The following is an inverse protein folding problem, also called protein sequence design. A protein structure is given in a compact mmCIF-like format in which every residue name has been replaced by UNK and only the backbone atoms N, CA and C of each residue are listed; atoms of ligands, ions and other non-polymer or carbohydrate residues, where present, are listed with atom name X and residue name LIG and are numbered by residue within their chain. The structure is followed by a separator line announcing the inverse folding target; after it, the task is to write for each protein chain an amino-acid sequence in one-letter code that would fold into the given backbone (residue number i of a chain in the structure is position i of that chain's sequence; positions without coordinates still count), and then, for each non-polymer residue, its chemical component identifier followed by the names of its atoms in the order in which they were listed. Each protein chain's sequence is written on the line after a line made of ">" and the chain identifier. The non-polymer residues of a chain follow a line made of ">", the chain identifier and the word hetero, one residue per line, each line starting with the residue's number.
data_IF_989683144693
#
_entry.id   IF_989683144693
#
_cell.length_a   1.000
_cell.length_b   1.000
_cell.length_c   1.000
_cell.angle_alpha   90.00
_cell.angle_beta   90.00
_cell.angle_gamma   90.00
#
_symmetry.space_group_name_H-M   'P 1'
#
loop_
_entity.id
_entity.type
_entity.pdbx_description
1 polymer ?
#
# COMPACT_ATOMS: atom_id res chain seq x y z
N UNK A 1 23.96 25.53 -10.60
CA UNK A 1 22.80 24.86 -10.74
C UNK A 1 22.22 23.85 -11.82
N UNK A 2 21.78 23.01 -11.30
CA UNK A 2 20.73 21.48 -11.91
C UNK A 2 19.70 21.73 -11.14
N UNK A 3 19.08 22.35 -11.75
CA UNK A 3 17.28 22.41 -11.98
C UNK A 3 17.03 21.24 -12.91
N UNK A 4 16.83 20.29 -13.33
CA UNK A 4 16.00 19.60 -14.39
C UNK A 4 15.57 18.65 -13.09
N UNK A 5 14.51 18.41 -12.58
CA UNK A 5 13.72 17.64 -11.88
C UNK A 5 12.72 17.44 -13.24
N UNK A 6 12.99 15.98 -13.70
CA UNK A 6 12.27 15.07 -14.73
C UNK A 6 10.74 15.83 -14.14
N UNK A 7 9.68 16.49 -15.01
CA UNK A 7 8.47 16.60 -14.73
C UNK A 7 7.62 15.49 -15.24
N UNK A 8 7.18 14.58 -14.31
CA UNK A 8 6.88 12.87 -14.42
C UNK A 8 5.64 13.65 -14.92
N UNK A 9 5.06 14.02 -16.16
CA UNK A 9 3.88 14.32 -16.40
C UNK A 9 2.73 12.92 -16.88
N UNK A 10 2.86 12.52 -15.35
CA UNK A 10 1.24 11.66 -15.86
C UNK A 10 -0.41 12.04 -16.16
N UNK A 11 -0.52 11.36 -17.71
CA UNK A 11 -2.41 11.88 -17.55
C UNK A 11 -3.13 10.78 -16.79
N UNK A 12 -3.80 11.38 -15.46
CA UNK A 12 -4.63 10.99 -14.55
C UNK A 12 -5.76 10.56 -15.42
N UNK A 13 -6.40 11.90 -16.75
CA UNK A 13 -7.35 10.98 -17.79
C UNK A 13 -7.84 9.86 -17.74
N UNK A 14 -7.28 8.30 -17.90
CA UNK A 14 -7.72 7.64 -18.41
C UNK A 14 -7.35 6.12 -17.74
N UNK A 15 -6.00 6.54 -16.78
CA UNK A 15 -5.07 5.73 -15.54
C UNK A 15 -4.99 6.02 -14.65
N UNK A 16 -5.48 4.70 -13.56
CA UNK A 16 -5.25 4.36 -11.95
C UNK A 16 -4.04 4.00 -11.49
N UNK A 17 -3.69 4.54 -10.79
CA UNK A 17 -2.29 4.43 -10.39
C UNK A 17 -2.35 3.69 -9.08
N UNK A 18 -2.05 2.30 -9.48
CA UNK A 18 -1.82 0.89 -7.94
C UNK A 18 -1.01 1.32 -7.51
N UNK A 19 -0.80 1.27 -6.17
CA UNK A 19 0.50 1.35 -5.08
C UNK A 19 0.61 0.33 -4.19
N UNK A 20 1.62 -0.64 -3.89
CA UNK A 20 1.59 -1.65 -3.12
C UNK A 20 3.00 -1.18 -2.23
N UNK A 21 3.06 -1.56 -1.09
CA UNK A 21 4.25 -1.14 -0.35
C UNK A 21 5.47 -2.47 0.83
N UNK A 22 6.06 -2.45 0.88
CA UNK A 22 6.75 -3.28 2.14
C UNK A 22 7.44 -2.67 2.76
N UNK A 23 8.22 -1.45 2.13
CA UNK A 23 9.20 -0.22 2.26
C UNK A 23 8.80 0.73 2.76
N UNK A 24 9.47 2.17 3.22
CA UNK A 24 9.57 3.11 2.55
C UNK A 24 8.02 3.87 2.48
N UNK A 25 7.55 3.18 2.10
CA UNK A 25 5.97 3.76 1.84
C UNK A 25 5.35 4.53 2.31
N UNK A 26 5.19 4.73 3.36
CA UNK A 26 4.89 6.08 4.36
C UNK A 26 5.45 6.83 3.56
N UNK A 27 6.46 7.58 3.79
CA UNK A 27 6.72 8.58 3.23
C UNK A 27 6.45 9.05 1.81
N UNK A 28 7.16 7.99 0.68
CA UNK A 28 6.21 8.45 -0.58
C UNK A 28 5.26 7.98 -0.91
N UNK A 29 4.22 7.35 -0.01
CA UNK A 29 2.49 7.40 -0.15
C UNK A 29 2.51 8.88 -0.02
N UNK A 30 2.75 9.68 0.97
CA UNK A 30 2.40 10.77 1.55
C UNK A 30 2.61 12.07 0.52
N UNK A 31 3.95 11.82 -0.19
CA UNK A 31 4.77 12.46 -1.74
C UNK A 31 3.29 12.25 -2.30
N UNK A 32 2.83 11.22 -2.84
CA UNK A 32 1.76 11.20 -3.76
C UNK A 32 0.54 11.72 -4.03
N UNK A 33 -0.10 12.07 -2.48
CA UNK A 33 -1.14 13.08 -2.08
C UNK A 33 -1.06 13.96 -1.86
N UNK A 34 0.01 14.66 -1.62
CA UNK A 34 0.43 16.20 -1.38
C UNK A 34 1.10 16.99 -2.10
N UNK A 35 2.37 16.30 -2.79
CA UNK A 35 3.32 17.15 -3.52
C UNK A 35 3.21 16.98 -5.04
N UNK A 36 2.30 16.29 -5.93
CA UNK A 36 1.91 15.73 -7.11
C UNK A 36 1.64 17.58 -7.37
N UNK A 37 2.05 18.12 -8.53
CA UNK A 37 1.41 19.50 -9.24
C UNK A 37 0.15 18.41 -10.28
N UNK A 38 -0.76 18.59 -9.66
CA UNK A 38 -2.30 18.34 -10.04
C UNK A 38 -3.03 19.32 -11.07
N UNK A 39 -3.99 19.33 -11.83
CA UNK A 39 -5.14 20.31 -12.26
C UNK A 39 -6.46 20.20 -11.39
N UNK A 40 -6.52 18.95 -10.22
CA UNK A 40 -7.31 19.25 -9.33
C UNK A 40 -6.29 18.18 -8.24
N UNK A 41 -5.92 19.19 -6.81
CA UNK A 41 -5.26 18.03 -5.85
C UNK A 41 -6.18 17.53 -4.86
N UNK A 42 -5.53 16.32 -4.08
CA UNK A 42 -6.19 15.78 -3.19
C UNK A 42 -6.51 16.69 -2.55
N UNK A 43 -7.72 16.29 -1.99
CA UNK A 43 -8.48 16.72 -0.53
C UNK A 43 -8.19 15.97 0.79
N UNK A 44 -7.19 16.11 1.67
CA UNK A 44 -6.61 15.62 2.84
C UNK A 44 -7.49 16.10 3.92
N UNK A 45 -8.57 15.64 4.59
CA UNK A 45 -8.95 15.99 6.06
C UNK A 45 -8.22 15.59 7.19
N UNK A 46 -8.04 16.44 7.90
CA UNK A 46 -7.29 16.60 9.31
C UNK A 46 -7.69 15.44 10.05
N UNK A 47 -9.09 15.41 10.27
CA UNK A 47 -9.46 13.91 11.19
C UNK A 47 -9.40 12.59 10.70
N UNK A 48 -9.12 12.43 9.56
CA UNK A 48 -9.16 11.19 9.07
C UNK A 48 -7.77 11.09 8.01
N UNK A 49 -7.11 9.70 8.36
CA UNK A 49 -5.79 9.59 7.54
C UNK A 49 -6.00 8.97 6.24
N UNK A 50 -6.98 9.67 5.48
CA UNK A 50 -7.49 9.29 3.83
C UNK A 50 -7.35 10.15 3.28
N UNK A 51 -6.92 10.78 2.12
CA UNK A 51 -7.23 11.75 1.41
C UNK A 51 -7.87 11.31 0.22
N UNK A 52 -9.16 12.71 -0.03
CA UNK A 52 -9.49 12.54 -1.35
C UNK A 52 -8.97 12.89 -2.59
N UNK A 53 -8.94 11.46 -3.56
CA UNK A 53 -7.64 12.12 -4.63
C UNK A 53 -8.88 11.45 -5.85
N UNK A 54 -9.55 12.23 -6.46
CA UNK A 54 -10.70 12.47 -7.54
C UNK A 54 -9.84 12.94 -9.08
N UNK A 55 -10.44 12.53 -10.07
CA UNK A 55 -10.26 13.04 -11.31
C UNK A 55 -10.83 14.29 -11.34
N UNK A 56 -10.20 14.93 -12.26
CA UNK A 56 -10.22 16.48 -12.47
C UNK A 56 -11.81 16.17 -12.98
N UNK A 57 -12.37 15.56 -13.55
CA UNK A 57 -13.84 15.50 -14.38
C UNK A 57 -14.66 14.60 -13.57
N UNK A 58 -14.35 14.01 -12.57
CA UNK A 58 -15.39 12.55 -11.74
C UNK A 58 -14.96 12.78 -10.82
N UNK A 59 -16.19 12.18 -9.84
CA UNK A 59 -15.78 11.54 -8.63
C UNK A 59 -15.23 10.03 -8.59
N UNK A 60 -14.37 9.77 -9.53
CA UNK A 60 -13.49 8.60 -9.46
C UNK A 60 -12.19 8.76 -8.88
N UNK A 61 -11.48 7.63 -8.42
CA UNK A 61 -10.66 7.72 -7.81
C UNK A 61 -9.01 7.58 -8.90
N UNK A 62 -8.09 8.53 -8.65
CA UNK A 62 -6.83 8.30 -9.33
C UNK A 62 -5.80 7.21 -8.80
N UNK A 63 -6.17 7.07 -7.37
CA UNK A 63 -5.35 6.94 -7.01
C UNK A 63 -5.57 5.61 -5.92
N UNK A 64 -5.32 4.39 -6.12
CA UNK A 64 -5.24 3.35 -5.00
C UNK A 64 -4.19 2.92 -4.34
N UNK A 65 -4.50 3.32 -2.94
CA UNK A 65 -3.52 3.74 -2.08
C UNK A 65 -3.64 3.54 -0.32
N UNK A 66 -3.05 2.84 0.15
CA UNK A 66 -3.10 2.98 2.10
C UNK A 66 -4.08 4.75 2.24
N UNK A 67 -3.34 6.02 1.61
CA UNK A 67 -3.35 6.41 1.59
C UNK A 67 -4.84 7.48 1.11
N UNK A 68 -5.45 6.58 0.65
CA UNK A 68 -6.60 7.26 -0.52
C UNK A 68 -7.68 6.07 -0.19
N UNK A 69 -7.65 4.95 -0.67
CA UNK A 69 -8.95 3.58 -0.63
C UNK A 69 -8.57 3.16 0.86
N UNK A 70 -7.33 3.51 0.99
CA UNK A 70 -7.22 2.16 2.66
C UNK A 70 -6.65 1.17 2.64
N UNK A 71 -7.01 0.27 3.07
CA UNK A 71 -6.40 -1.31 3.06
C UNK A 71 -7.60 -2.23 2.82
N UNK A 72 -8.70 -1.55 1.54
CA UNK A 72 -9.52 -2.45 1.12
C UNK A 72 -9.30 -4.24 0.65
N UNK A 73 -7.58 -4.11 0.06
CA UNK A 73 -7.75 -5.57 -0.53
C UNK A 73 -6.89 -5.92 1.07
N UNK A 74 -6.14 -5.72 1.82
CA UNK A 74 -6.03 -6.55 2.74
C UNK A 74 -4.98 -5.02 3.64
N UNK A 75 -4.20 -5.52 4.40
CA UNK A 75 -3.17 -5.02 5.17
C UNK A 75 -1.91 -5.55 4.40
N UNK A 76 -0.98 -4.28 4.15
CA UNK A 76 -0.24 -4.56 3.27
C UNK A 76 -0.31 -5.74 1.53
N UNK A 77 -1.54 -5.25 1.55
CA UNK A 77 -2.20 -6.58 0.01
C UNK A 77 -0.45 -6.57 -0.88
N UNK A 78 -0.12 -7.90 -1.23
CA UNK A 78 0.70 -8.18 -2.03
C UNK A 78 0.19 -7.88 -3.70
N UNK A 79 1.23 -8.29 -4.50
CA UNK A 79 0.55 -7.97 -6.05
C UNK A 79 -0.25 -9.27 -6.39
N UNK A 80 -0.37 -10.53 -5.62
CA UNK A 80 -1.03 -11.56 -5.98
C UNK A 80 -2.52 -10.95 -5.50
N UNK A 81 -2.97 -10.72 -4.66
CA UNK A 81 -3.98 -9.77 -3.65
C UNK A 81 -4.57 -8.30 -4.78
N UNK A 82 -3.79 -7.68 -5.05
CA UNK A 82 -4.20 -6.50 -5.53
C UNK A 82 -4.94 -6.61 -7.35
N UNK A 83 -3.74 -7.82 -7.83
CA UNK A 83 -4.16 -7.96 -9.27
C UNK A 83 -6.41 -8.62 -8.92
N UNK A 84 -6.28 -9.39 -8.21
CA UNK A 84 -7.12 -10.13 -7.80
C UNK A 84 -8.44 -9.10 -7.30
N UNK A 85 -8.30 -8.58 -6.60
CA UNK A 85 -8.95 -7.17 -5.72
C UNK A 85 -9.20 -5.55 -5.78
N UNK A 86 -8.63 -5.49 -6.92
CA UNK A 86 -9.08 -4.17 -6.78
C UNK A 86 -9.99 -3.68 -7.78
N UNK A 87 -10.48 -4.59 -8.57
CA UNK A 87 -11.09 -4.23 -9.98
C UNK A 87 -12.55 -4.16 -9.25
N UNK A 88 -13.50 -5.00 -8.49
CA UNK A 88 -13.73 -5.43 -7.64
C UNK A 88 -14.20 -4.36 -6.60
N UNK A 89 -13.33 -4.08 -6.05
CA UNK A 89 -13.38 -2.74 -4.73
C UNK A 89 -13.61 -1.52 -5.44
N UNK A 90 -13.13 -1.39 -6.65
CA UNK A 90 -13.50 0.07 -6.96
C UNK A 90 -14.67 0.27 -8.19
N UNK A 91 -15.22 -0.91 -8.38
CA UNK A 91 -16.73 -0.82 -8.46
C UNK A 91 -17.78 -0.96 -7.86
N UNK A 92 -17.35 -1.21 -6.46
CA UNK A 92 -18.02 -1.36 -5.25
C UNK A 92 -18.12 0.02 -5.01
N UNK A 93 -17.08 0.93 -4.85
CA UNK A 93 -17.01 2.06 -4.58
C UNK A 93 -17.21 2.88 -5.41
N UNK A 94 -17.58 3.16 -6.20
CA UNK A 94 -17.75 4.19 -7.49
C UNK A 94 -19.54 3.93 -8.02
N UNK A 95 -19.50 2.31 -7.83
CA UNK A 95 -21.29 2.16 -7.93
C UNK A 95 -21.39 1.96 -9.14
N UNK A 96 -20.47 1.69 -9.88
CA UNK A 96 -20.77 1.35 -11.86
C UNK A 96 -19.49 0.53 -11.96
N UNK A 97 -20.23 -0.55 -12.95
CA UNK A 97 -18.20 -1.01 -13.43
C UNK A 97 -18.18 -0.21 -14.60
N UNK A 98 -16.38 -0.39 -14.37
CA UNK A 98 -15.89 0.76 -15.25
C UNK A 98 -14.55 0.05 -15.98
N UNK A 99 -14.49 0.07 -17.26
CA UNK A 99 -13.44 -0.63 -17.71
C UNK A 99 -12.21 0.65 -17.03
N UNK A 100 -11.48 -0.01 -16.42
CA UNK A 100 -10.38 0.91 -16.03
C UNK A 100 -8.17 -0.22 -16.31
N UNK A 101 -7.52 0.92 -16.44
CA UNK A 101 -6.44 0.63 -16.60
C UNK A 101 -5.36 0.86 -15.65
N UNK A 102 -4.92 0.15 -15.43
CA UNK A 102 -4.14 -0.08 -14.06
C UNK A 102 -2.68 0.06 -14.01
N UNK A 103 -1.48 1.29 -13.08
CA UNK A 103 -0.81 1.44 -13.51
C UNK A 103 0.28 0.64 -12.11
N UNK A 104 0.96 0.06 -11.64
CA UNK A 104 1.27 -0.68 -10.62
C UNK A 104 2.61 0.65 -10.49
N UNK A 105 3.00 0.73 -9.18
CA UNK A 105 4.00 1.18 -8.38
C UNK A 105 4.11 0.72 -7.46
N UNK A 106 5.60 0.59 -7.46
CA UNK A 106 6.11 0.10 -5.90
C UNK A 106 7.58 0.66 -5.47
N UNK A 107 8.08 0.34 -4.25
CA UNK A 107 9.21 1.08 -3.88
C UNK A 107 10.19 -0.55 -3.64
N UNK A 108 11.29 -0.51 -4.02
CA UNK A 108 12.31 -1.65 -3.06
C UNK A 108 13.43 -0.83 -2.35
N UNK A 109 14.10 -1.68 -1.44
CA UNK A 109 15.24 -1.19 -1.17
C UNK A 109 16.13 -2.08 -0.86
N UNK A 110 17.36 -2.06 -0.24
CA UNK A 110 18.19 -2.93 -0.16
C UNK A 110 18.57 -3.85 0.84
N UNK A 111 18.20 -5.25 0.25
CA UNK A 111 17.49 -6.62 1.31
C UNK A 111 18.46 -6.55 2.73
N UNK A 112 19.51 -6.11 3.11
CA UNK A 112 19.57 -6.18 4.44
C UNK A 112 19.11 -4.94 5.37
N UNK A 113 19.13 -3.78 4.83
CA UNK A 113 18.64 -2.75 5.33
C UNK A 113 17.23 -3.05 5.64
N UNK A 114 16.00 -3.46 4.84
CA UNK A 114 14.88 -4.04 4.65
C UNK A 114 14.78 -4.60 5.48
N UNK A 115 15.31 -5.47 5.77
CA UNK A 115 15.48 -6.96 7.13
C UNK A 115 15.50 -6.14 8.35
N UNK A 116 16.53 -5.54 8.83
CA UNK A 116 17.01 -5.00 9.58
C UNK A 116 16.30 -4.21 10.08
N UNK A 117 15.44 -3.44 9.51
CA UNK A 117 14.37 -2.48 9.02
C UNK A 117 13.39 -3.12 10.38
N UNK A 118 12.66 -3.88 9.71
CA UNK A 118 11.28 -4.67 10.18
C UNK A 118 11.73 -5.71 10.90
N UNK A 119 13.01 -6.59 11.55
CA UNK A 119 13.21 -6.88 12.77
C UNK A 119 13.20 -5.63 13.99
N UNK A 120 13.62 -4.23 13.63
CA UNK A 120 13.51 -3.14 14.36
C UNK A 120 11.87 -2.92 15.03
N UNK A 121 10.97 -3.21 13.62
CA UNK A 121 9.33 -2.80 13.71
C UNK A 121 8.59 -3.78 14.51
N UNK A 122 9.04 -5.14 13.95
CA UNK A 122 8.74 -6.06 14.99
C UNK A 122 9.40 -6.59 16.59
N UNK A 123 10.50 -5.48 16.62
CA UNK A 123 11.05 -5.62 18.12
C UNK A 123 10.26 -4.96 18.83
N UNK A 124 9.40 -3.75 18.36
CA UNK A 124 8.72 -2.72 19.19
C UNK A 124 7.15 -2.96 19.06
N UNK A 125 6.67 -4.33 18.49
CA UNK A 125 5.33 -5.05 18.85
C UNK A 125 4.61 -5.14 17.34
N UNK A 126 5.24 -4.66 16.44
CA UNK A 126 4.64 -4.76 15.05
C UNK A 126 4.91 -6.44 14.56
N UNK A 127 3.37 -6.79 14.11
CA UNK A 127 3.34 -8.19 14.03
C UNK A 127 2.58 -8.42 12.14
N UNK A 128 1.96 -7.42 11.86
CA UNK A 128 1.43 -7.73 10.39
C UNK A 128 0.33 -8.72 10.51
N UNK A 129 -0.38 -8.98 11.71
CA UNK A 129 -1.12 -10.50 11.86
C UNK A 129 -2.42 -10.29 10.90
N UNK A 130 -2.68 -9.31 10.89
CA UNK A 130 -4.08 -8.90 10.10
C UNK A 130 -4.05 -9.16 8.41
N UNK A 131 -2.74 -9.39 7.87
CA UNK A 131 -2.42 -9.60 6.83
C UNK A 131 -3.16 -11.02 6.49
N UNK A 132 -4.45 -10.90 4.72
CA UNK A 132 -4.69 -11.76 4.59
C UNK A 132 -4.11 -12.78 3.67
N UNK A 133 -3.16 -12.92 3.23
CA UNK A 133 -1.90 -13.94 2.35
C UNK A 133 -3.33 -14.62 1.30
N UNK A 134 -4.18 -13.91 0.95
CA UNK A 134 -4.81 -14.51 0.14
C UNK A 134 -4.23 -14.68 -1.31
N UNK A 135 -4.44 -15.94 -1.79
CA UNK A 135 -4.16 -16.71 -3.42
C UNK A 135 -5.13 -17.75 -3.44
N UNK A 136 -5.52 -17.80 -4.84
CA UNK A 136 -6.52 -19.02 -5.58
C UNK A 136 -7.46 -18.91 -5.04
N UNK A 137 -8.34 -18.05 -4.32
CA UNK A 137 -10.26 -17.51 -3.67
C UNK A 137 -9.70 -17.98 -2.27
N UNK A 138 -8.80 -18.02 -1.47
CA UNK A 138 -8.79 -18.33 -0.58
C UNK A 138 -7.33 -17.55 0.59
N UNK A 139 -7.65 -17.56 1.88
CA UNK A 139 -6.59 -16.90 2.69
C UNK A 139 -5.74 -18.12 2.91
N UNK A 140 -4.46 -17.85 3.48
CA UNK A 140 -3.60 -18.81 4.24
C UNK A 140 -4.11 -18.96 5.63
N UNK A 141 -3.98 -21.00 5.58
CA UNK A 141 -3.87 -21.33 6.78
C UNK A 141 -2.76 -20.72 7.78
N UNK A 142 -3.03 -21.31 9.32
CA UNK A 142 -2.55 -21.42 10.55
C UNK A 142 -1.18 -22.59 10.05
N UNK A 143 -1.58 -23.59 9.63
CA UNK A 143 -0.73 -24.75 9.29
C UNK A 143 0.52 -24.16 7.72
N UNK A 144 -0.11 -23.47 7.05
CA UNK A 144 0.77 -23.10 5.89
C UNK A 144 1.48 -21.82 6.12
N UNK A 145 0.84 -21.25 7.03
CA UNK A 145 1.84 -19.87 7.64
C UNK A 145 1.50 -19.79 9.22
N UNK A 146 2.39 -20.62 9.72
CA UNK A 146 2.38 -20.55 11.12
C UNK A 146 3.14 -19.14 11.96
N UNK A 147 2.65 -18.57 12.81
CA UNK A 147 3.34 -17.59 13.53
C UNK A 147 4.50 -18.08 14.00
N UNK A 148 5.48 -16.86 14.17
CA UNK A 148 7.03 -17.03 14.90
C UNK A 148 6.88 -17.02 16.12
N UNK A 149 5.82 -16.48 16.56
CA UNK A 149 5.65 -16.46 18.20
C UNK A 149 4.31 -16.73 18.91
N UNK A 150 4.44 -16.63 19.99
CA UNK A 150 3.04 -17.45 20.83
C UNK A 150 2.19 -16.32 21.40
N UNK A 151 2.76 -14.98 22.15
CA UNK A 151 2.46 -14.34 22.61
C UNK A 151 1.74 -13.11 21.32
N UNK A 152 0.68 -11.73 22.19
CA UNK A 152 0.07 -11.35 21.21
C UNK A 152 0.88 -10.42 20.64
N UNK A 153 2.47 -10.04 20.57
CA UNK A 153 3.05 -9.57 19.61
C UNK A 153 4.52 -10.27 19.80
N UNK A 154 5.65 -9.66 19.16
CA UNK A 154 7.01 -10.64 18.76
C UNK A 154 7.58 -9.03 19.94
N UNK A 155 7.46 -8.38 20.72
CA UNK A 155 7.80 -7.90 20.89
C UNK A 155 9.34 -7.96 22.37
N UNK A 156 10.39 -7.31 22.10
CA UNK A 156 11.65 -7.54 22.77
C UNK A 156 12.26 -8.30 21.94
N UNK A 157 12.25 -9.21 20.62
CA UNK A 157 12.92 -10.30 20.05
C UNK A 157 14.52 -9.85 19.98
N UNK A 158 15.51 -10.47 20.00
CA UNK A 158 16.63 -10.52 19.74
C UNK A 158 17.08 -10.36 18.32
N UNK A 159 17.97 -10.15 17.64
CA UNK A 159 18.47 -10.37 16.09
C UNK A 159 18.35 -12.05 15.59
N UNK A 160 19.09 -12.97 16.62
CA UNK A 160 19.27 -14.06 16.94
C UNK A 160 18.28 -14.75 16.41
N UNK A 161 17.38 -14.62 17.81
CA UNK A 161 16.17 -15.43 17.77
C UNK A 161 15.23 -14.91 16.29
N UNK A 162 15.13 -13.32 15.87
CA UNK A 162 14.49 -13.36 14.75
C UNK A 162 15.03 -13.91 13.56
N UNK A 163 16.53 -14.29 13.12
CA UNK A 163 16.89 -15.32 12.23
C UNK A 163 16.68 -16.36 12.15
N UNK A 164 16.59 -17.07 13.41
CA UNK A 164 16.32 -18.26 13.61
C UNK A 164 14.89 -18.95 12.85
N UNK A 165 14.47 -18.11 12.09
CA UNK A 165 13.18 -18.94 11.68
C UNK A 165 13.63 -19.47 10.08
#
# INVERSE_FOLDING_TARGET
>A
MLNSVDRITYSISSRLLIIYFLTGGTSFGKHLVHDLDLKRPCTCPIVRKRCYCFRPHSNQSWLFSRYTTGWKCGLHADWTELTSCVDEKLDEMEGHIARRRYFYITLLREPVARYLSEYRHVQRGATWKAARHYCSGRSATSEELPQCFDSETWEGVSLDEFMAF
#
